data_IF_585694080768
#
_entry.id   IF_585694080768
#
_cell.length_a   1.000
_cell.length_b   1.000
_cell.length_c   1.000
_cell.angle_alpha   90.00
_cell.angle_beta   90.00
_cell.angle_gamma   90.00
#
_symmetry.space_group_name_H-M   'P 1'
#
loop_
_entity.id
_entity.type
_entity.pdbx_description
1 polymer ?
#
# COMPACT_ATOMS: atom_id res chain seq x y z
N UNK A 1 18.36 18.51 18.01
CA UNK A 1 17.67 18.00 17.20
C UNK A 1 16.26 17.66 17.55
N UNK A 2 15.20 17.37 17.48
CA UNK A 2 14.11 16.59 17.75
C UNK A 2 14.75 14.69 17.96
N UNK A 3 14.03 14.11 18.70
CA UNK A 3 13.85 13.06 19.07
C UNK A 3 13.26 12.00 18.10
N UNK A 4 14.22 11.07 16.99
CA UNK A 4 13.57 10.54 16.46
C UNK A 4 14.27 11.32 15.07
N UNK A 5 15.11 12.27 14.63
CA UNK A 5 15.36 12.65 13.57
C UNK A 5 16.66 11.12 12.95
N UNK A 6 15.89 10.87 11.55
CA UNK A 6 17.17 10.08 11.22
C UNK A 6 18.09 11.05 10.31
N UNK A 7 19.17 10.46 10.23
CA UNK A 7 20.60 10.95 9.46
C UNK A 7 20.67 10.06 8.78
N UNK A 8 21.04 10.05 7.09
CA UNK A 8 21.86 9.13 6.62
C UNK A 8 22.99 10.01 5.80
N UNK A 9 24.09 9.83 5.82
CA UNK A 9 25.03 9.71 5.21
C UNK A 9 25.47 8.73 3.91
N UNK A 10 25.62 9.24 2.81
CA UNK A 10 25.42 8.32 1.42
C UNK A 10 26.46 8.98 0.74
N UNK A 11 27.44 7.63 0.53
CA UNK A 11 28.60 7.86 -0.54
C UNK A 11 28.48 7.69 -2.03
N UNK A 12 28.72 8.58 -2.76
CA UNK A 12 28.40 8.06 -4.12
C UNK A 12 29.93 8.30 -4.70
N UNK A 13 29.55 6.62 -5.19
CA UNK A 13 31.09 6.31 -5.79
C UNK A 13 31.40 6.40 -7.29
N UNK A 14 30.40 7.44 -8.02
CA UNK A 14 30.27 6.91 -9.52
C UNK A 14 30.21 8.93 -9.73
N UNK A 15 31.67 9.33 -10.34
CA UNK A 15 32.10 10.85 -10.59
C UNK A 15 30.93 11.21 -11.26
N UNK A 16 30.58 10.61 -12.27
CA UNK A 16 29.42 11.51 -13.82
C UNK A 16 27.99 11.43 -12.93
N UNK A 17 27.82 10.56 -12.20
CA UNK A 17 26.39 10.81 -11.25
C UNK A 17 26.44 11.81 -10.08
N UNK A 18 27.75 11.84 -9.39
CA UNK A 18 27.81 13.07 -8.84
C UNK A 18 28.05 14.42 -9.09
N UNK A 19 28.63 14.53 -10.69
CA UNK A 19 28.61 15.84 -11.20
C UNK A 19 27.25 16.28 -12.02
N UNK A 20 26.54 15.14 -11.84
CA UNK A 20 25.52 15.21 -13.66
C UNK A 20 24.06 15.51 -12.60
N UNK A 21 24.49 14.85 -11.07
CA UNK A 21 23.06 14.89 -10.58
C UNK A 21 23.09 15.04 -9.03
N UNK A 22 23.61 15.30 -8.52
CA UNK A 22 24.11 15.35 -6.87
C UNK A 22 24.67 16.95 -7.18
N UNK A 23 25.34 17.37 -7.71
CA UNK A 23 26.01 18.96 -7.32
C UNK A 23 25.67 19.47 -8.34
N UNK A 24 24.75 19.45 -8.89
CA UNK A 24 23.29 20.13 -9.83
C UNK A 24 22.39 20.66 -9.15
N UNK A 25 22.16 19.83 -8.04
CA UNK A 25 20.62 19.51 -7.33
C UNK A 25 19.65 19.06 -8.22
N UNK A 26 20.05 18.48 -9.26
CA UNK A 26 18.86 17.66 -9.86
C UNK A 26 17.91 16.41 -9.24
N UNK A 27 18.61 15.50 -7.39
CA UNK A 27 18.43 15.29 -6.52
C UNK A 27 18.69 16.18 -5.55
N UNK A 28 17.18 16.11 -4.99
CA UNK A 28 17.30 16.83 -3.62
C UNK A 28 17.14 16.13 -2.03
N UNK A 29 16.57 14.54 -2.42
CA UNK A 29 16.35 13.79 -1.55
C UNK A 29 16.82 12.26 -1.92
N UNK A 30 16.18 11.15 -1.13
CA UNK A 30 16.53 10.37 -1.33
C UNK A 30 15.05 9.25 -0.71
N UNK A 31 14.82 8.35 -1.33
CA UNK A 31 13.58 7.70 -0.57
C UNK A 31 14.13 6.10 -0.25
N UNK A 32 13.49 5.61 0.59
CA UNK A 32 14.14 4.61 1.27
C UNK A 32 12.73 4.10 1.08
N UNK A 33 12.78 2.55 0.20
CA UNK A 33 12.00 0.90 -0.11
C UNK A 33 12.44 0.21 0.65
N UNK A 34 11.47 -0.93 0.94
CA UNK A 34 12.36 -1.82 1.61
C UNK A 34 10.81 -2.94 2.62
N UNK A 35 11.69 -3.85 2.83
CA UNK A 35 10.74 -4.30 3.76
C UNK A 35 11.27 -4.47 5.57
N UNK A 36 10.62 -3.42 6.10
CA UNK A 36 11.32 -3.50 7.40
C UNK A 36 10.97 -4.33 8.54
N UNK A 37 11.89 -4.99 8.89
CA UNK A 37 11.30 -5.83 10.58
C UNK A 37 11.42 -5.10 11.82
N UNK A 38 10.68 -4.94 12.90
CA UNK A 38 11.45 -4.59 13.71
C UNK A 38 12.57 -5.84 14.37
N UNK A 39 13.56 -5.28 14.57
CA UNK A 39 14.57 -5.63 15.30
C UNK A 39 14.73 -5.51 16.74
N UNK A 40 14.19 -6.43 18.30
CA UNK A 40 14.69 -6.05 18.99
C UNK A 40 15.87 -5.51 18.94
N UNK A 41 16.13 -4.33 19.76
CA UNK A 41 17.33 -4.29 19.52
C UNK A 41 18.17 -4.54 20.91
N UNK A 42 19.01 -5.68 21.51
CA UNK A 42 20.03 -6.20 22.66
C UNK A 42 20.90 -5.16 23.24
N UNK A 43 20.19 -3.97 22.84
CA UNK A 43 21.03 -2.25 23.73
C UNK A 43 20.20 -3.15 24.98
N UNK A 44 20.82 -2.63 25.86
CA UNK A 44 20.61 -2.35 27.51
C UNK A 44 19.66 -1.63 27.53
N UNK A 45 18.66 -1.52 27.72
CA UNK A 45 17.70 -0.02 28.21
C UNK A 45 18.54 0.08 29.35
N UNK A 46 19.15 1.19 29.37
CA UNK A 46 18.94 2.10 30.34
C UNK A 46 17.69 2.88 30.12
N UNK A 47 17.42 2.25 31.67
CA UNK A 47 15.72 2.93 31.88
C UNK A 47 16.58 4.25 32.82
N UNK A 48 16.05 4.89 31.68
CA UNK A 48 15.57 6.34 31.86
C UNK A 48 14.26 6.41 32.97
N UNK A 49 14.51 5.65 33.83
CA UNK A 49 13.69 6.58 34.90
C UNK A 49 13.61 8.12 35.02
N UNK A 50 13.06 9.09 33.94
CA UNK A 50 13.01 10.23 34.13
C UNK A 50 11.12 9.60 34.44
N UNK A 51 11.23 10.35 35.68
CA UNK A 51 9.74 10.19 36.51
C UNK A 51 8.67 10.98 35.38
N UNK A 52 7.92 10.53 34.79
CA UNK A 52 7.36 11.38 33.93
C UNK A 52 6.32 12.63 34.58
N UNK A 53 6.23 13.94 34.81
CA UNK A 53 5.60 14.82 35.63
C UNK A 53 4.20 14.39 35.24
N UNK A 54 3.72 14.86 36.36
CA UNK A 54 2.16 14.59 36.51
C UNK A 54 1.29 15.18 35.25
N UNK A 55 1.88 16.38 34.88
CA UNK A 55 1.53 17.29 33.49
C UNK A 55 1.65 16.35 32.64
N UNK A 56 2.57 15.80 32.08
CA UNK A 56 3.13 14.27 30.57
C UNK A 56 2.14 13.40 31.09
N UNK A 57 1.83 12.66 32.03
CA UNK A 57 1.32 12.05 32.25
C UNK A 57 -0.63 12.57 32.10
N UNK A 58 -1.09 13.61 32.30
CA UNK A 58 -2.25 14.04 31.48
C UNK A 58 -1.93 14.27 30.26
N UNK A 59 -0.89 14.65 29.71
CA UNK A 59 -0.84 14.55 28.19
C UNK A 59 -0.98 13.46 27.57
N UNK A 60 -0.71 12.06 28.29
CA UNK A 60 -0.58 10.70 27.65
C UNK A 60 -1.75 9.86 27.55
N UNK A 61 -2.81 11.01 29.04
CA UNK A 61 -4.36 9.96 29.10
C UNK A 61 -4.80 10.89 27.90
N UNK A 62 -4.54 12.48 27.69
CA UNK A 62 -5.54 12.54 26.26
C UNK A 62 -4.75 12.43 25.30
N UNK A 63 -4.30 11.72 25.09
CA UNK A 63 -3.47 11.48 23.87
C UNK A 63 -4.09 9.76 23.90
N UNK A 64 -4.21 9.28 24.66
CA UNK A 64 -4.87 8.00 24.96
C UNK A 64 -6.44 8.05 24.72
N UNK A 65 -7.08 8.82 25.34
CA UNK A 65 -8.53 9.46 25.12
C UNK A 65 -8.80 9.56 23.43
N UNK A 66 -8.22 10.32 22.57
CA UNK A 66 -8.40 10.89 21.73
C UNK A 66 -7.91 9.44 20.91
N UNK A 67 -7.13 8.77 20.76
CA UNK A 67 -6.72 7.56 20.17
C UNK A 67 -7.87 6.62 20.41
N UNK A 68 -8.17 6.17 21.76
CA UNK A 68 -9.43 5.17 21.10
C UNK A 68 -10.70 5.98 20.93
N UNK A 69 -10.87 6.95 20.95
CA UNK A 69 -12.33 7.55 20.68
C UNK A 69 -11.58 7.51 18.93
N UNK A 70 -10.94 7.96 18.50
CA UNK A 70 -10.35 7.73 16.69
C UNK A 70 -10.61 5.96 16.27
N UNK A 71 -10.33 5.21 17.34
CA UNK A 71 -10.24 3.39 16.76
C UNK A 71 -11.85 3.19 17.00
N UNK A 72 -12.48 3.84 17.29
CA UNK A 72 -14.09 3.46 16.88
C UNK A 72 -14.68 4.67 15.85
N UNK A 73 -13.93 4.84 15.04
CA UNK A 73 -14.02 5.20 13.51
C UNK A 73 -13.94 3.74 13.23
N UNK A 74 -15.59 2.46 12.67
CA UNK A 74 -15.29 1.59 11.90
C UNK A 74 -15.17 2.02 10.44
N UNK A 75 -13.94 1.66 10.17
CA UNK A 75 -13.78 1.63 8.78
C UNK A 75 -14.67 0.86 8.05
N UNK A 76 -15.88 1.49 7.41
CA UNK A 76 -16.48 1.00 7.10
C UNK A 76 -15.78 -0.09 5.58
N UNK A 77 -16.17 -1.19 5.81
CA UNK A 77 -15.58 -2.04 4.46
C UNK A 77 -16.54 -3.47 4.02
N UNK A 78 -16.04 -3.07 2.89
CA UNK A 78 -17.41 -4.01 2.13
C UNK A 78 -16.68 -5.39 1.32
N UNK A 79 -17.55 -6.39 1.03
CA UNK A 79 -17.28 -7.39 0.78
C UNK A 79 -18.38 -8.52 -0.59
N UNK A 80 -19.08 -7.44 -0.92
CA UNK A 80 -20.20 -7.47 -1.78
C UNK A 80 -20.04 -7.63 -3.25
N UNK A 81 -18.67 -7.53 -3.42
CA UNK A 81 -18.46 -7.95 -4.77
C UNK A 81 -18.68 -8.94 -5.73
N UNK A 82 -18.95 -9.02 -6.78
CA UNK A 82 -19.04 -10.31 -7.44
C UNK A 82 -18.37 -11.17 -7.45
N UNK A 83 -18.96 -12.53 -7.48
CA UNK A 83 -18.16 -13.47 -7.49
C UNK A 83 -17.57 -13.66 -8.97
N UNK A 84 -17.79 -12.98 -10.17
CA UNK A 84 -17.22 -13.01 -11.36
C UNK A 84 -15.94 -12.27 -10.99
N UNK A 85 -15.38 -10.87 -10.04
CA UNK A 85 -14.82 -10.20 -10.23
C UNK A 85 -13.09 -11.16 -9.10
N UNK A 86 -13.69 -12.09 -8.20
CA UNK A 86 -13.12 -13.02 -7.69
C UNK A 86 -12.21 -14.25 -7.96
N UNK A 87 -13.36 -14.79 -9.41
CA UNK A 87 -12.87 -15.89 -10.12
C UNK A 87 -11.59 -15.05 -10.94
N UNK A 88 -11.83 -13.89 -11.35
CA UNK A 88 -10.66 -12.92 -12.51
C UNK A 88 -9.97 -12.94 -11.39
N UNK A 89 -9.38 -12.70 -10.42
CA UNK A 89 -8.44 -12.65 -9.61
C UNK A 89 -7.58 -13.56 -9.87
N UNK A 90 -8.84 -14.78 -9.13
CA UNK A 90 -8.11 -16.38 -8.83
C UNK A 90 -7.30 -16.42 -10.25
N UNK A 91 -7.68 -16.44 -11.51
CA UNK A 91 -7.27 -16.84 -12.64
C UNK A 91 -5.80 -16.33 -13.01
N UNK A 92 -5.64 -14.74 -12.90
CA UNK A 92 -4.65 -14.03 -12.83
C UNK A 92 -3.66 -14.53 -11.49
N UNK A 93 -3.74 -15.29 -10.22
CA UNK A 93 -3.01 -15.66 -9.72
C UNK A 93 -2.66 -16.88 -10.13
N UNK A 94 -3.48 -17.56 -10.86
CA UNK A 94 -3.09 -18.93 -10.96
C UNK A 94 -2.22 -19.17 -11.92
N UNK A 95 -2.28 -17.89 -13.09
CA UNK A 95 -1.56 -17.46 -13.83
C UNK A 95 0.18 -17.32 -13.52
N UNK A 96 0.02 -16.10 -12.85
CA UNK A 96 1.51 -15.95 -12.60
C UNK A 96 2.15 -17.44 -11.70
N UNK A 97 1.53 -18.19 -10.87
CA UNK A 97 1.92 -19.16 -10.26
C UNK A 97 2.33 -20.17 -11.28
N UNK A 98 1.72 -20.46 -12.08
CA UNK A 98 2.24 -21.55 -13.28
C UNK A 98 3.49 -21.14 -14.27
N UNK A 99 3.19 -19.36 -14.37
CA UNK A 99 4.25 -18.67 -15.66
C UNK A 99 5.00 -17.91 -15.17
N UNK A 100 4.95 -17.63 -13.93
CA UNK A 100 5.74 -16.77 -13.51
C UNK A 100 5.05 -14.94 -13.95
N UNK A 101 5.65 -13.93 -13.78
CA UNK A 101 5.22 -12.75 -13.67
C UNK A 101 6.01 -11.56 -13.63
N UNK A 102 7.16 -10.97 -14.46
CA UNK A 102 7.64 -9.12 -14.49
C UNK A 102 6.49 -8.38 -14.09
N UNK A 103 4.97 -8.61 -14.27
CA UNK A 103 3.92 -7.29 -14.43
C UNK A 103 3.43 -6.88 -13.23
N UNK A 104 2.91 -6.08 -13.06
CA UNK A 104 2.76 -5.15 -12.03
C UNK A 104 3.18 -5.22 -10.55
N UNK A 105 2.77 -4.35 -9.81
CA UNK A 105 2.91 -4.33 -8.91
C UNK A 105 2.77 -4.91 -7.35
N UNK A 106 3.46 -5.24 -6.13
CA UNK A 106 3.27 -6.07 -5.28
C UNK A 106 1.66 -5.68 -4.89
N UNK A 107 1.36 -4.00 -5.17
CA UNK A 107 0.04 -3.75 -4.48
C UNK A 107 -0.84 -4.06 -5.53
N UNK A 108 -0.79 -4.68 -7.04
CA UNK A 108 -1.69 -5.38 -7.71
C UNK A 108 -2.04 -6.62 -7.23
N UNK A 109 -0.83 -7.30 -7.01
CA UNK A 109 -0.49 -8.31 -6.57
C UNK A 109 -1.17 -9.06 -5.21
N UNK A 110 -1.22 -8.02 -4.12
CA UNK A 110 -1.94 -8.22 -2.83
C UNK A 110 -3.52 -7.83 -3.35
N UNK A 111 -4.20 -6.94 -3.94
CA UNK A 111 -5.32 -6.66 -4.23
C UNK A 111 -5.79 -8.11 -5.00
N UNK A 112 -5.46 -8.59 -5.79
CA UNK A 112 -5.70 -10.00 -6.49
C UNK A 112 -5.85 -10.99 -5.32
N UNK A 113 -4.94 -11.37 -4.22
CA UNK A 113 -4.92 -11.73 -3.30
C UNK A 113 -5.93 -11.54 -2.37
N UNK A 114 -6.88 -10.32 -2.13
CA UNK A 114 -7.79 -10.42 -1.67
C UNK A 114 -8.89 -9.92 -1.89
N UNK A 115 -8.92 -9.90 -3.10
CA UNK A 115 -10.34 -10.36 -3.95
C UNK A 115 -10.56 -12.37 -4.18
N UNK A 116 -9.56 -12.70 -4.45
CA UNK A 116 -9.24 -14.30 -4.40
C UNK A 116 -10.09 -14.86 -3.72
N UNK A 117 -9.62 -14.48 -2.23
CA UNK A 117 -10.01 -14.77 -1.09
C UNK A 117 -11.42 -14.48 -0.43
N UNK A 118 -12.10 -13.40 -1.50
CA UNK A 118 -12.91 -12.37 -0.79
C UNK A 118 -12.94 -11.56 0.40
N UNK A 119 -11.93 -11.22 0.40
CA UNK A 119 -11.41 -10.27 2.00
C UNK A 119 -12.44 -8.64 1.51
N UNK A 120 -12.76 -8.37 2.78
CA UNK A 120 -13.29 -7.01 3.12
C UNK A 120 -12.16 -5.57 2.45
N UNK A 121 -12.86 -4.93 2.16
CA UNK A 121 -12.20 -4.16 1.37
C UNK A 121 -12.45 -1.81 1.89
N UNK A 122 -11.72 -1.90 2.31
CA UNK A 122 -11.83 -0.46 2.65
C UNK A 122 -12.38 0.68 1.51
N UNK A 123 -12.69 1.86 1.56
CA UNK A 123 -13.10 3.04 1.12
C UNK A 123 -12.07 3.22 0.06
N UNK A 124 -10.78 3.43 0.87
CA UNK A 124 -9.45 3.73 -0.21
C UNK A 124 -8.86 2.83 -1.18
N UNK A 125 -9.19 1.25 -0.86
CA UNK A 125 -9.00 0.28 -1.75
C UNK A 125 -10.00 0.35 -2.72
N UNK A 126 -11.63 0.49 -2.66
CA UNK A 126 -12.22 0.63 -3.87
C UNK A 126 -12.39 1.65 -4.45
N UNK A 127 -11.38 3.46 -4.03
CA UNK A 127 -10.92 3.85 -5.04
C UNK A 127 -10.15 3.48 -5.58
N UNK A 128 -9.14 2.97 -5.37
CA UNK A 128 -8.47 2.98 -6.49
C UNK A 128 -8.39 1.27 -7.15
N UNK A 129 -9.74 0.31 -7.25
CA UNK A 129 -10.26 -0.07 -8.30
C UNK A 129 -10.71 0.59 -9.10
N UNK A 130 -11.64 1.64 -8.77
CA UNK A 130 -12.32 2.47 -9.33
C UNK A 130 -11.64 3.33 -10.20
N UNK A 131 -10.55 3.39 -9.90
CA UNK A 131 -9.53 4.19 -11.01
C UNK A 131 -8.94 3.58 -11.71
N UNK A 132 -8.91 2.25 -11.63
CA UNK A 132 -8.05 1.10 -12.55
C UNK A 132 -8.88 0.85 -13.60
N UNK A 133 -10.04 1.81 -14.10
CA UNK A 133 -10.80 1.62 -15.46
C UNK A 133 -10.35 2.79 -16.44
N UNK A 134 -9.30 3.63 -15.85
CA UNK A 134 -8.24 3.90 -16.91
C UNK A 134 -7.64 2.94 -18.04
N UNK A 135 -7.07 1.86 -17.33
CA UNK A 135 -6.72 0.58 -17.90
C UNK A 135 -7.18 0.08 -18.77
N UNK A 136 -8.80 -0.26 -19.20
CA UNK A 136 -9.58 -0.59 -19.61
C UNK A 136 -9.40 -1.07 -21.25
N UNK A 137 -8.47 -0.23 -21.76
CA UNK A 137 -8.29 -0.27 -23.42
C UNK A 137 -7.13 -1.45 -23.56
N UNK A 138 -6.38 -1.82 -22.37
CA UNK A 138 -5.38 -2.66 -22.55
C UNK A 138 -6.07 -4.41 -22.00
N UNK A 139 -7.48 -4.36 -21.67
CA UNK A 139 -8.24 -5.36 -20.89
C UNK A 139 -8.04 -6.76 -21.55
N UNK A 140 -8.29 -6.88 -23.06
CA UNK A 140 -8.19 -7.52 -23.51
C UNK A 140 -6.44 -8.35 -24.21
N UNK A 141 -5.47 -7.88 -24.00
CA UNK A 141 -4.38 -8.02 -24.09
C UNK A 141 -3.90 -9.38 -23.36
N UNK A 142 -4.40 -10.93 -24.19
CA UNK A 142 -3.30 -12.03 -23.84
C UNK A 142 -2.82 -11.99 -22.69
N UNK A 143 -2.66 -12.60 -21.72
CA UNK A 143 -1.61 -12.79 -20.23
C UNK A 143 -0.21 -13.22 -21.01
N UNK A 144 -0.02 -13.90 -22.22
CA UNK A 144 1.34 -14.56 -22.51
C UNK A 144 1.83 -13.17 -23.46
N UNK A 145 1.52 -12.03 -24.24
CA UNK A 145 1.71 -10.90 -24.91
C UNK A 145 1.86 -10.05 -24.06
N UNK A 146 1.44 -9.30 -22.65
CA UNK A 146 1.43 -8.30 -22.19
C UNK A 146 1.25 -8.48 -21.09
N UNK A 147 1.11 -7.28 -20.48
CA UNK A 147 0.79 -7.06 -18.92
C UNK A 147 -0.68 -6.59 -18.52
N UNK A 148 -1.58 -6.24 -20.20
CA UNK A 148 -2.74 -5.48 -20.09
C UNK A 148 -3.86 -6.40 -19.22
N UNK A 149 -4.62 -7.68 -19.97
CA UNK A 149 -4.88 -8.48 -19.12
C UNK A 149 -4.96 -9.05 -18.40
N UNK A 150 -4.23 -9.74 -17.79
CA UNK A 150 -3.10 -10.14 -16.75
C UNK A 150 -3.13 -9.10 -15.40
N UNK A 151 -3.44 -7.42 -15.06
CA UNK A 151 -3.60 -6.67 -14.42
C UNK A 151 -5.11 -6.62 -14.50
N UNK A 152 -5.54 -6.44 -15.61
CA UNK A 152 -6.64 -6.22 -15.57
C UNK A 152 -7.79 -6.75 -14.46
N UNK A 153 -7.52 -8.75 -14.95
CA UNK A 153 -7.83 -9.62 -14.18
C UNK A 153 -7.83 -9.49 -12.70
N UNK A 154 -6.48 -9.41 -12.32
CA UNK A 154 -5.90 -9.25 -11.29
C UNK A 154 -6.43 -8.34 -10.13
N UNK A 155 -6.91 -7.06 -10.74
CA UNK A 155 -8.21 -6.13 -10.34
C UNK A 155 -9.31 -6.24 -9.99
N UNK A 156 -9.61 -7.65 -10.56
CA UNK A 156 -11.57 -7.94 -10.38
C UNK A 156 -11.82 -8.02 -12.26
N UNK A 157 -11.20 -7.79 -13.27
CA UNK A 157 -11.70 -7.82 -14.32
C UNK A 157 -12.82 -6.85 -14.35
N UNK A 158 -14.11 -6.62 -15.53
CA UNK A 158 -14.59 -5.43 -15.04
C UNK A 158 -15.89 -5.65 -14.59
N UNK A 159 -16.13 -7.05 -14.26
CA UNK A 159 -16.83 -7.14 -12.94
C UNK A 159 -16.34 -6.65 -11.31
N UNK A 160 -15.20 -6.14 -11.35
CA UNK A 160 -14.58 -5.78 -9.64
C UNK A 160 -14.43 -4.13 -10.22
N UNK A 161 -14.20 -3.71 -11.28
CA UNK A 161 -13.89 -2.50 -11.33
C UNK A 161 -15.02 -1.99 -11.72
N UNK A 162 -16.38 -2.25 -12.01
CA UNK A 162 -17.67 -1.17 -12.52
C UNK A 162 -18.49 -1.51 -11.37
N UNK A 163 -17.92 -2.34 -10.25
CA UNK A 163 -18.45 -2.82 -9.08
C UNK A 163 -18.09 -1.41 -8.12
N UNK A 164 -16.35 -1.61 -8.04
CA UNK A 164 -15.82 -0.28 -7.48
C UNK A 164 -16.17 1.42 -7.25
N UNK A 165 -16.96 1.44 -9.02
CA UNK A 165 -17.14 3.04 -9.34
C UNK A 165 -18.83 2.90 -8.98
N UNK A 166 -19.27 1.86 -9.09
CA UNK A 166 -21.07 2.10 -8.38
C UNK A 166 -20.77 2.07 -6.83
N UNK A 167 -20.07 1.49 -6.12
CA UNK A 167 -19.87 1.55 -4.79
C UNK A 167 -19.22 2.57 -4.38
N UNK A 168 -18.28 3.02 -4.77
CA UNK A 168 -17.99 4.98 -4.72
C UNK A 168 -19.10 5.54 -4.73
N UNK A 169 -19.94 5.77 -5.58
CA UNK A 169 -20.91 6.36 -6.25
C UNK A 169 -21.55 6.47 -4.59
N UNK A 170 -22.16 4.80 -3.86
CA UNK A 170 -22.73 4.53 -3.18
C UNK A 170 -22.63 4.94 -1.29
N UNK A 171 -20.92 4.91 -1.88
CA UNK A 171 -20.84 5.13 -0.24
C UNK A 171 -20.16 7.04 -0.08
N UNK A 172 -20.29 7.83 -1.41
CA UNK A 172 -19.93 9.24 -1.35
C UNK A 172 -21.15 10.00 -1.52
N UNK A 173 -22.37 9.12 -1.41
CA UNK A 173 -23.88 9.96 -1.31
C UNK A 173 -24.19 10.62 0.28
#
# INVERSE_FOLDING_TARGET
>A
MPVGTWMVSVKVNNDEIWEEFIKTEKVKGFSIEGFFSDKKSDRPQESIEEELSAEDLAKIYEIQEILSASNEVELETYSDYPKAARNNAKRALKWKKENGSSCGTSVGWTRASQLARGASLSRSTIARMASFKRHQQHKDVPYSEGCGGLMWDAWGGSAGVNWAISKLKQIDK
#
